data_IF_231811423862
#
_entry.id   IF_231811423862
#
_cell.length_a   1.000
_cell.length_b   1.000
_cell.length_c   1.000
_cell.angle_alpha   90.00
_cell.angle_beta   90.00
_cell.angle_gamma   90.00
#
_symmetry.space_group_name_H-M   'P 1'
#
loop_
_entity.id
_entity.type
_entity.pdbx_description
1 polymer ?
#
# COMPACT_ATOMS: atom_id res chain seq x y z
N UNK A 1 -5.13 8.41 19.76
CA UNK A 1 -3.84 8.20 19.09
C UNK A 1 -3.20 9.46 18.51
N UNK A 2 -2.24 9.90 18.88
CA UNK A 2 -1.33 11.30 18.07
C UNK A 2 -0.33 10.08 17.26
N UNK A 3 -1.22 11.02 15.55
CA UNK A 3 -0.04 10.16 14.67
C UNK A 3 0.87 11.16 14.25
N UNK A 4 0.49 12.48 14.30
CA UNK A 4 0.90 13.90 13.41
C UNK A 4 2.64 13.88 14.30
N UNK A 5 2.34 13.18 15.30
CA UNK A 5 3.87 13.03 16.35
C UNK A 5 5.14 12.61 15.68
N UNK A 6 4.39 11.31 14.68
CA UNK A 6 4.90 10.23 14.69
C UNK A 6 5.66 10.38 13.08
N UNK A 7 5.04 11.51 12.46
CA UNK A 7 5.77 11.76 10.85
C UNK A 7 7.22 12.20 11.07
N UNK A 8 7.74 12.89 11.56
CA UNK A 8 9.02 13.53 11.79
C UNK A 8 9.68 12.75 12.58
N UNK A 9 9.35 11.57 13.31
CA UNK A 9 9.97 10.99 14.44
C UNK A 9 10.02 9.15 13.94
N UNK A 10 8.97 9.14 13.09
CA UNK A 10 8.91 7.60 12.69
C UNK A 10 9.08 7.32 10.76
N UNK A 11 7.94 8.28 10.27
CA UNK A 11 8.18 7.70 8.32
C UNK A 11 8.81 8.90 8.11
N UNK A 12 9.54 9.69 8.21
CA UNK A 12 10.29 10.82 7.74
C UNK A 12 11.86 9.67 7.70
N UNK A 13 12.16 9.05 8.85
CA UNK A 13 13.41 8.85 8.78
C UNK A 13 13.18 7.35 8.20
N UNK A 14 11.71 6.76 8.28
CA UNK A 14 11.93 5.47 7.31
C UNK A 14 11.95 5.67 5.88
N UNK A 15 11.42 6.74 5.33
CA UNK A 15 11.46 7.13 4.03
C UNK A 15 13.35 7.33 3.68
N UNK A 16 13.68 7.67 4.82
CA UNK A 16 15.65 8.46 4.31
C UNK A 16 16.40 7.13 4.18
N UNK A 17 15.66 6.69 5.24
CA UNK A 17 16.84 5.01 5.56
C UNK A 17 16.87 4.12 4.55
N UNK A 18 15.17 3.90 3.65
CA UNK A 18 15.14 3.09 2.79
C UNK A 18 15.17 3.39 1.21
N UNK A 19 15.58 4.32 1.49
CA UNK A 19 15.76 5.79 -0.03
C UNK A 19 14.51 5.41 -0.68
N UNK A 20 13.48 5.62 -0.66
CA UNK A 20 12.55 5.37 -1.08
C UNK A 20 12.44 6.19 -2.23
N UNK A 21 12.13 5.93 -3.34
CA UNK A 21 11.90 7.26 -4.62
C UNK A 21 10.77 7.83 -5.27
N UNK A 22 9.48 6.56 -4.64
CA UNK A 22 8.41 7.09 -4.81
C UNK A 22 7.47 7.58 -4.30
N UNK A 23 6.55 8.73 -4.77
CA UNK A 23 5.92 9.37 -3.63
C UNK A 23 5.13 8.65 -2.60
N UNK A 24 5.13 9.22 -1.72
CA UNK A 24 4.47 8.74 -0.23
C UNK A 24 3.94 9.87 0.10
N UNK A 25 2.34 8.98 0.43
CA UNK A 25 1.19 9.67 0.67
C UNK A 25 1.19 9.75 2.07
N UNK A 26 0.63 10.27 3.10
CA UNK A 26 0.01 9.69 4.40
C UNK A 26 -1.45 9.64 3.89
N UNK A 27 -2.17 9.19 4.46
CA UNK A 27 -3.67 9.05 4.52
C UNK A 27 -3.69 9.94 6.24
N UNK A 28 -4.24 10.81 6.46
CA UNK A 28 -4.28 11.47 7.40
C UNK A 28 -6.23 11.16 7.67
N UNK A 29 -6.79 10.39 7.44
CA UNK A 29 -8.42 10.22 7.24
C UNK A 29 -8.62 9.90 8.72
N UNK A 30 -9.60 10.36 9.58
CA UNK A 30 -10.57 10.11 10.98
C UNK A 30 -11.37 9.01 10.58
N UNK A 31 -11.35 8.65 9.83
CA UNK A 31 -12.44 7.13 8.74
C UNK A 31 -11.47 6.24 7.74
N UNK A 32 -10.56 5.84 8.33
CA UNK A 32 -9.58 5.45 7.41
C UNK A 32 -10.67 4.03 6.93
N UNK A 33 -11.58 3.63 7.72
CA UNK A 33 -12.57 2.19 7.40
C UNK A 33 -13.41 2.93 5.95
N UNK A 34 -14.04 3.64 6.13
CA UNK A 34 -14.28 3.97 5.34
C UNK A 34 -13.63 3.74 3.53
N UNK A 35 -12.33 3.37 3.46
CA UNK A 35 -11.46 3.00 2.16
C UNK A 35 -11.74 1.46 1.89
N UNK A 36 -12.19 0.40 2.57
CA UNK A 36 -12.21 -1.17 2.70
C UNK A 36 -12.85 -1.10 1.30
N UNK A 37 -13.98 -0.66 1.69
CA UNK A 37 -15.19 -1.09 0.64
C UNK A 37 -14.79 -0.30 -1.19
N UNK A 38 -13.89 1.50 -0.78
CA UNK A 38 -13.81 1.85 -1.85
C UNK A 38 -12.31 1.05 -2.85
N UNK A 39 -11.58 0.82 -1.92
CA UNK A 39 -10.32 -0.20 -2.46
C UNK A 39 -10.93 -1.51 -2.90
N UNK A 40 -11.43 -2.43 -2.30
CA UNK A 40 -12.27 -3.23 -2.05
C UNK A 40 -12.99 -3.77 -1.80
N UNK A 41 -14.24 -4.36 -2.03
CA UNK A 41 -15.46 -4.98 -0.79
C UNK A 41 -15.05 -6.34 -0.15
N UNK A 42 -14.33 -7.01 -0.75
CA UNK A 42 -14.19 -7.97 -0.68
C UNK A 42 -12.56 -8.34 1.04
N UNK A 43 -12.26 -7.07 0.81
CA UNK A 43 -11.05 -6.79 1.98
C UNK A 43 -11.44 -6.75 3.35
N UNK A 44 -11.23 -7.39 3.85
CA UNK A 44 -11.27 -7.73 5.42
C UNK A 44 -11.23 -6.80 6.31
N UNK A 45 -9.92 -5.63 5.61
CA UNK A 45 -9.59 -4.14 6.45
C UNK A 45 -8.49 -5.34 6.91
N UNK A 46 -7.84 -6.60 7.03
CA UNK A 46 -6.78 -6.87 7.67
C UNK A 46 -4.95 -6.26 6.43
N UNK A 47 -4.56 -6.48 7.54
CA UNK A 47 -2.69 -5.90 6.75
C UNK A 47 -1.99 -6.76 6.90
N UNK A 48 -1.08 -7.40 5.95
CA UNK A 48 -0.69 -6.67 4.83
C UNK A 48 -1.64 -6.88 3.84
N UNK A 49 -2.11 -5.74 3.17
CA UNK A 49 -3.18 -5.45 1.84
C UNK A 49 -2.42 -4.90 0.35
N UNK A 50 -2.42 -5.75 -0.54
CA UNK A 50 -1.64 -4.88 -2.12
C UNK A 50 -2.81 -4.90 -3.11
N UNK A 51 -3.14 -3.64 -3.53
CA UNK A 51 -3.87 -3.71 -5.00
C UNK A 51 -2.77 -3.15 -6.11
N UNK A 52 -2.76 -4.00 -7.45
CA UNK A 52 -1.71 -3.54 -8.46
C UNK A 52 -2.88 -3.19 -8.89
N UNK A 53 -2.80 -2.03 -9.93
CA UNK A 53 -3.57 -1.37 -11.15
C UNK A 53 -2.91 -1.18 -11.86
N UNK A 54 -3.60 -1.30 -13.46
CA UNK A 54 -2.69 -1.05 -15.01
C UNK A 54 -3.96 -0.80 -15.95
N UNK A 55 -4.16 0.27 -16.04
CA UNK A 55 -5.19 0.79 -16.84
C UNK A 55 -6.69 0.44 -16.33
N UNK A 56 -7.74 -0.48 -17.04
CA UNK A 56 -8.50 -1.13 -16.43
C UNK A 56 -8.09 -2.23 -15.68
N UNK A 57 -7.34 -2.85 -15.51
CA UNK A 57 -6.82 -4.32 -14.84
C UNK A 57 -6.15 -3.65 -13.16
N UNK A 58 -7.13 -4.41 -12.46
CA UNK A 58 -7.03 -4.65 -10.85
C UNK A 58 -7.24 -5.86 -10.62
N UNK A 59 -5.82 -6.45 -9.13
CA UNK A 59 -5.50 -6.79 -8.53
C UNK A 59 -5.45 -7.04 -6.82
N UNK A 60 -6.36 -6.95 -6.56
CA UNK A 60 -6.03 -6.95 -4.92
C UNK A 60 -5.74 -8.39 -4.71
N UNK A 61 -4.65 -8.32 -3.24
CA UNK A 61 -4.41 -9.47 -2.40
C UNK A 61 -4.17 -9.21 -0.87
N UNK A 62 -4.92 -9.99 -0.06
CA UNK A 62 -4.58 -9.71 1.08
C UNK A 62 -3.61 -10.84 1.50
N UNK A 63 -2.63 -10.91 1.92
CA UNK A 63 -1.66 -11.80 1.91
C UNK A 63 0.12 -11.10 2.07
N UNK A 64 1.01 -11.59 2.80
CA UNK A 64 2.19 -11.54 2.83
C UNK A 64 3.03 -11.76 1.72
N UNK A 65 4.00 -11.01 1.38
CA UNK A 65 4.99 -11.55 -0.46
C UNK A 65 6.21 -10.93 0.40
N UNK A 66 6.92 -12.87 -0.35
CA UNK A 66 8.14 -12.41 -0.62
C UNK A 66 8.83 -11.16 -1.94
N UNK A 67 9.65 -10.83 -1.86
CA UNK A 67 10.08 -10.10 -3.06
C UNK A 67 9.66 -10.88 -4.58
N UNK A 68 10.40 -11.89 -4.19
CA UNK A 68 10.07 -12.66 -5.68
C UNK A 68 8.66 -13.13 -6.29
N UNK A 69 7.51 -13.20 -4.76
CA UNK A 69 6.40 -13.46 -5.03
C UNK A 69 5.32 -12.31 -5.77
N UNK A 70 5.73 -11.02 -5.32
CA UNK A 70 5.37 -9.83 -5.73
C UNK A 70 5.66 -9.25 -7.17
N UNK A 71 7.62 -9.66 -7.56
CA UNK A 71 8.11 -9.22 -8.97
C UNK A 71 7.64 -10.05 -10.02
N UNK A 72 7.22 -11.05 -9.84
CA UNK A 72 6.48 -12.51 -10.15
C UNK A 72 5.00 -11.70 -10.57
N UNK A 73 4.45 -11.44 -9.51
CA UNK A 73 3.24 -10.19 -9.67
C UNK A 73 2.77 -9.35 -10.44
N UNK A 74 3.94 -8.36 -10.50
CA UNK A 74 3.65 -7.29 -11.03
C UNK A 74 4.46 -7.13 -12.76
N UNK A 75 5.22 -8.59 -12.75
CA UNK A 75 5.52 -8.59 -14.17
C UNK A 75 4.86 -8.81 -15.19
N UNK A 76 3.56 -9.77 -14.61
CA UNK A 76 1.93 -10.11 -14.86
C UNK A 76 1.37 -8.64 -15.87
N UNK A 77 1.58 -7.97 -15.05
CA UNK A 77 1.24 -6.49 -15.51
C UNK A 77 1.95 -5.54 -16.75
N UNK A 78 2.99 -6.02 -16.41
CA UNK A 78 3.98 -5.17 -17.41
C UNK A 78 4.38 -5.82 -18.66
N UNK A 79 4.03 -7.34 -18.72
CA UNK A 79 3.93 -8.09 -20.25
C UNK A 79 2.78 -6.70 -21.50
N UNK A 80 3.06 -7.03 -22.62
CA UNK A 80 2.19 -6.45 -23.57
C UNK A 80 0.83 -6.69 -23.98
#
# INVERSE_FOLDING_TARGET
MDFKSKITTQVIPFIKKHQLKSSVILLSDPDANSWINKINPQWSGSLPATLIVKGNKREFNEKTFTYNELELLTTKFLTP
#
